data_IF_165925398713
#
_entry.id   IF_165925398713
#
_cell.length_a   1.000
_cell.length_b   1.000
_cell.length_c   1.000
_cell.angle_alpha   90.00
_cell.angle_beta   90.00
_cell.angle_gamma   90.00
#
_symmetry.space_group_name_H-M   'P 1'
#
loop_
_entity.id
_entity.type
_entity.pdbx_description
1 polymer ?
#
# COMPACT_ATOMS: atom_id res chain seq x y z
N UNK A 1 2.20 -9.50 9.64
CA UNK A 1 3.13 -9.97 8.35
C UNK A 1 3.88 -8.82 7.27
N UNK A 2 2.00 -8.61 6.83
CA UNK A 2 2.32 -7.62 5.41
C UNK A 2 2.95 -6.38 5.62
N UNK A 3 2.47 -5.71 7.11
CA UNK A 3 2.79 -4.65 8.14
C UNK A 3 4.48 -4.61 7.68
N UNK A 4 5.40 -5.51 7.86
CA UNK A 4 6.36 -5.74 8.37
C UNK A 4 7.32 -5.80 6.70
N UNK A 5 6.73 -5.93 5.86
CA UNK A 5 6.69 -6.38 4.61
C UNK A 5 6.90 -4.89 3.88
N UNK A 6 6.09 -4.41 4.06
CA UNK A 6 5.64 -3.03 3.38
C UNK A 6 6.29 -1.94 3.98
N UNK A 7 6.67 -1.69 5.38
CA UNK A 7 7.37 -0.56 6.30
C UNK A 7 9.18 -0.49 5.83
N UNK A 8 9.77 -1.36 4.98
CA UNK A 8 10.80 -0.88 4.62
C UNK A 8 11.04 0.04 3.17
N UNK A 9 10.18 -0.66 2.70
CA UNK A 9 9.70 0.16 0.88
C UNK A 9 8.93 2.01 1.04
N UNK A 10 8.16 1.71 2.28
CA UNK A 10 7.70 3.26 3.00
C UNK A 10 8.99 4.26 3.63
N UNK A 11 9.61 3.43 4.53
CA UNK A 11 10.99 4.02 5.34
C UNK A 11 11.03 4.56 3.99
N UNK A 12 12.46 3.78 3.24
CA UNK A 12 13.31 3.89 1.90
C UNK A 12 12.31 5.09 1.31
N UNK A 13 11.15 5.26 0.64
CA UNK A 13 10.98 6.09 0.10
C UNK A 13 10.37 7.83 0.42
N UNK A 14 10.84 7.29 2.04
CA UNK A 14 10.69 8.34 2.85
C UNK A 14 11.59 9.18 3.24
N UNK A 15 12.99 8.50 3.25
CA UNK A 15 13.76 9.04 3.11
C UNK A 15 14.39 9.67 1.90
N UNK A 16 14.17 8.82 1.04
CA UNK A 16 14.34 9.34 -0.70
C UNK A 16 13.68 10.63 -1.05
N UNK A 17 12.44 10.48 -0.54
CA UNK A 17 11.69 11.87 -0.62
C UNK A 17 11.92 13.16 0.15
N UNK A 18 12.37 12.87 1.30
CA UNK A 18 13.18 13.97 2.31
C UNK A 18 14.20 14.29 1.79
N UNK A 19 15.33 13.51 1.28
CA UNK A 19 16.64 13.70 0.76
C UNK A 19 16.52 14.37 -0.72
N UNK A 20 15.63 14.64 -1.43
CA UNK A 20 15.12 15.22 -2.58
C UNK A 20 15.10 17.08 -2.39
N UNK A 21 14.39 16.93 -1.38
CA UNK A 21 14.75 18.46 -1.03
C UNK A 21 15.67 19.20 -1.23
N UNK A 22 15.87 20.08 -2.02
CA UNK A 22 17.50 20.75 -2.31
C UNK A 22 17.63 21.80 -0.77
N UNK A 23 18.67 21.77 -0.50
CA UNK A 23 19.70 21.82 0.80
C UNK A 23 19.40 23.55 0.65
N UNK A 24 19.35 24.42 -0.25
CA UNK A 24 19.19 25.55 -0.24
C UNK A 24 17.42 26.19 -0.21
N UNK A 25 16.97 25.51 0.05
CA UNK A 25 15.65 25.48 0.42
C UNK A 25 15.21 25.16 2.29
N UNK A 26 16.41 24.39 2.69
CA UNK A 26 16.42 24.16 3.97
C UNK A 26 17.00 25.52 4.78
N UNK A 27 17.95 25.86 4.25
CA UNK A 27 18.98 27.17 4.37
C UNK A 27 18.23 28.19 4.43
N UNK A 28 17.11 28.93 3.13
CA UNK A 28 16.62 29.38 3.38
C UNK A 28 15.31 29.95 3.98
N UNK A 29 15.11 28.51 4.96
CA UNK A 29 14.14 28.76 5.96
C UNK A 29 14.34 28.84 7.30
N UNK A 30 15.72 29.08 7.27
CA UNK A 30 16.25 28.88 8.34
C UNK A 30 17.01 30.28 8.81
N UNK A 31 17.48 30.97 7.61
CA UNK A 31 18.09 32.25 7.25
C UNK A 31 17.03 33.24 7.60
N UNK A 32 15.41 32.59 7.53
CA UNK A 32 14.34 33.34 7.87
C UNK A 32 14.16 33.48 9.82
N UNK A 33 14.99 32.68 10.33
CA UNK A 33 14.02 32.64 11.46
C UNK A 33 14.02 31.22 11.80
N UNK A 34 13.40 30.25 11.08
CA UNK A 34 12.57 29.15 11.44
C UNK A 34 13.48 27.76 12.07
N UNK A 35 13.21 27.44 13.23
CA UNK A 35 13.40 26.21 14.10
C UNK A 35 13.67 25.37 12.93
N UNK A 36 14.60 24.18 13.48
CA UNK A 36 14.63 23.01 12.68
C UNK A 36 13.43 21.94 12.41
N UNK A 37 12.70 21.92 13.24
CA UNK A 37 11.13 21.60 13.48
C UNK A 37 10.31 22.40 12.53
N UNK A 38 10.36 23.50 12.50
CA UNK A 38 9.30 24.17 11.95
C UNK A 38 9.78 24.19 10.20
N UNK A 39 11.01 24.27 9.89
CA UNK A 39 11.59 23.75 8.41
C UNK A 39 11.27 22.60 8.40
N UNK A 40 11.41 21.16 9.05
CA UNK A 40 11.04 20.30 8.74
C UNK A 40 9.31 20.16 8.53
N UNK A 41 8.55 20.74 9.10
CA UNK A 41 7.16 20.47 8.87
C UNK A 41 6.47 21.51 8.20
N UNK A 42 6.76 22.32 7.97
CA UNK A 42 6.05 23.65 6.97
C UNK A 42 7.09 23.51 6.09
N UNK A 43 7.96 23.49 5.61
CA UNK A 43 8.97 23.35 4.41
C UNK A 43 9.11 22.23 3.27
N UNK A 44 9.89 21.41 4.53
CA UNK A 44 10.37 20.26 4.16
C UNK A 44 9.19 18.82 3.83
N UNK A 45 9.07 18.62 4.66
CA UNK A 45 7.47 17.89 4.94
C UNK A 45 6.49 17.86 3.17
N UNK A 46 5.89 18.90 3.26
CA UNK A 46 5.23 19.04 2.50
C UNK A 46 6.00 18.91 1.00
N UNK A 47 7.22 19.81 0.62
CA UNK A 47 8.12 19.45 -0.80
C UNK A 47 8.01 18.07 -1.04
N UNK A 48 8.33 16.93 0.27
CA UNK A 48 8.70 15.59 -0.15
C UNK A 48 7.45 14.75 -0.04
N UNK A 49 6.35 14.88 0.57
CA UNK A 49 5.03 14.23 0.19
C UNK A 49 4.76 13.88 -0.87
N UNK A 50 4.70 14.35 -2.12
CA UNK A 50 4.50 13.58 -3.39
C UNK A 50 5.69 12.30 -3.80
N UNK A 51 6.80 12.33 -3.26
CA UNK A 51 7.69 11.14 -2.97
C UNK A 51 7.31 10.30 -2.32
N UNK A 52 6.61 10.57 -0.81
CA UNK A 52 6.59 9.70 0.66
C UNK A 52 5.19 8.77 -0.20
N UNK A 53 4.28 9.59 -0.84
CA UNK A 53 2.86 8.90 -1.17
C UNK A 53 3.27 8.25 -2.04
N UNK A 54 4.18 8.19 -3.23
CA UNK A 54 4.48 7.25 -4.16
C UNK A 54 5.27 5.95 -2.89
N UNK A 55 5.79 6.34 -2.34
CA UNK A 55 6.26 4.93 -1.72
C UNK A 55 4.88 4.30 -0.97
N UNK A 56 4.46 4.57 -0.36
CA UNK A 56 3.11 4.26 0.42
C UNK A 56 2.20 3.40 -0.90
N UNK A 57 1.88 3.98 -2.49
CA UNK A 57 1.37 3.23 -2.90
C UNK A 57 1.97 1.94 -3.50
N UNK A 58 3.15 2.10 -3.70
CA UNK A 58 4.64 1.17 -3.88
C UNK A 58 4.08 -0.19 -2.79
N UNK A 59 4.31 0.28 -1.58
CA UNK A 59 3.90 -0.66 -0.48
C UNK A 59 2.14 -1.52 -0.46
N UNK A 60 1.15 -0.66 -0.93
CA UNK A 60 0.12 -1.38 -0.88
C UNK A 60 0.08 -2.40 -2.11
N UNK A 61 0.67 -1.18 -3.05
CA UNK A 61 0.10 -2.46 -4.31
C UNK A 61 1.11 -3.78 -3.84
N UNK A 62 2.31 -3.49 -3.93
CA UNK A 62 3.09 -4.90 -3.42
C UNK A 62 2.22 -5.80 -2.37
N UNK A 63 1.79 -5.42 -1.00
CA UNK A 63 1.45 -6.19 0.03
C UNK A 63 0.15 -6.77 -0.94
N UNK A 64 -0.48 -6.42 -1.72
CA UNK A 64 -1.88 -6.89 -2.62
C UNK A 64 -1.33 -8.57 -3.14
N UNK A 65 0.07 -8.08 -3.36
CA UNK A 65 0.60 -9.73 -4.53
C UNK A 65 1.19 -10.19 -3.58
N UNK A 66 1.65 -10.26 -1.91
CA UNK A 66 2.13 -10.88 -1.36
C UNK A 66 1.19 -12.38 -0.77
N UNK A 67 2.12 -13.77 -1.00
CA UNK A 67 1.38 -14.53 -0.66
C UNK A 67 2.25 -15.48 0.21
N UNK A 68 3.43 -15.77 -0.24
CA UNK A 68 4.09 -16.87 0.59
C UNK A 68 3.94 -16.28 2.21
N UNK A 69 4.56 -15.20 2.40
CA UNK A 69 4.32 -14.73 4.22
C UNK A 69 2.98 -14.62 4.97
N UNK A 70 2.01 -15.13 3.90
CA UNK A 70 0.68 -15.04 4.62
C UNK A 70 0.16 -16.73 4.62
N UNK A 71 1.03 -17.13 3.73
CA UNK A 71 0.64 -18.97 4.16
C UNK A 71 0.96 -19.09 5.68
N UNK A 72 2.30 -18.70 5.72
CA UNK A 72 2.79 -18.93 7.62
C UNK A 72 1.74 -18.73 8.65
N UNK A 73 1.00 -17.34 8.16
CA UNK A 73 0.70 -16.69 9.41
C UNK A 73 -1.03 -16.63 9.50
N UNK A 74 -1.57 -17.50 8.90
CA UNK A 74 -3.01 -18.20 9.16
C UNK A 74 -3.86 -17.81 8.28
N UNK A 75 -3.69 -17.79 6.99
CA UNK A 75 -4.52 -17.46 5.75
C UNK A 75 -5.02 -19.16 6.16
N UNK A 76 -6.45 -19.14 5.87
CA UNK A 76 -6.85 -20.14 5.74
C UNK A 76 -7.77 -20.78 4.69
N UNK A 77 -8.03 -22.29 4.11
CA UNK A 77 -8.62 -22.30 2.76
C UNK A 77 -10.37 -21.58 2.93
N UNK A 78 -11.03 -22.09 3.96
CA UNK A 78 -12.26 -21.57 4.11
C UNK A 78 -12.14 -20.40 5.25
N UNK A 79 -12.61 -19.28 5.02
CA UNK A 79 -13.39 -18.43 5.98
C UNK A 79 -14.30 -18.16 6.10
N UNK A 80 -15.18 -18.95 7.35
CA UNK A 80 -16.38 -18.93 7.33
C UNK A 80 -17.63 -17.90 7.63
N UNK A 81 -16.66 -16.49 7.78
CA UNK A 81 -17.29 -15.04 8.05
C UNK A 81 -15.99 -13.96 8.11
N UNK A 82 -16.66 -13.21 7.27
CA UNK A 82 -15.71 -11.77 6.69
C UNK A 82 -15.75 -11.42 8.39
N UNK A 83 -14.07 -10.31 8.02
CA UNK A 83 -13.73 -9.79 9.46
C UNK A 83 -14.14 -8.57 9.61
N UNK A 84 -15.36 -8.11 8.46
CA UNK A 84 -16.30 -6.89 8.98
C UNK A 84 -17.47 -7.24 8.90
N UNK A 85 -18.68 -7.44 10.25
CA UNK A 85 -19.84 -8.22 10.23
C UNK A 85 -20.71 -6.70 10.60
N UNK A 86 -22.10 -6.66 10.45
CA UNK A 86 -22.97 -5.63 10.60
C UNK A 86 -23.25 -6.23 12.67
N UNK A 87 -22.77 -6.70 13.35
CA UNK A 87 -22.68 -7.00 14.68
C UNK A 87 -21.51 -6.46 15.39
N UNK A 88 -21.95 -5.61 16.30
CA UNK A 88 -20.80 -5.19 17.33
C UNK A 88 -20.07 -6.16 17.74
N UNK A 89 -18.52 -5.57 17.78
CA UNK A 89 -17.72 -4.65 17.44
C UNK A 89 -17.64 -4.31 15.50
N UNK A 90 -17.98 -4.67 14.75
CA UNK A 90 -18.04 -4.54 12.94
C UNK A 90 -16.64 -4.78 12.84
N UNK A 91 -15.84 -4.93 13.44
CA UNK A 91 -14.44 -5.47 13.43
C UNK A 91 -13.77 -6.68 13.93
N UNK A 92 -13.81 -7.73 13.44
CA UNK A 92 -13.46 -8.84 14.57
C UNK A 92 -11.93 -9.60 13.48
N UNK A 93 -10.84 -8.98 14.49
CA UNK A 93 -9.11 -9.54 13.72
C UNK A 93 -8.90 -10.39 14.55
N UNK A 94 -9.97 -11.23 15.46
CA UNK A 94 -9.84 -12.84 15.56
C UNK A 94 -10.05 -13.68 14.69
N UNK A 95 -11.14 -13.37 13.53
CA UNK A 95 -11.26 -14.02 12.25
C UNK A 95 -10.60 -14.35 11.60
N UNK A 96 -10.51 -15.05 11.01
CA UNK A 96 -9.54 -16.00 9.81
C UNK A 96 -9.84 -15.37 8.35
N UNK A 97 -8.92 -14.81 7.76
CA UNK A 97 -9.47 -14.87 6.54
C UNK A 97 -8.80 -15.32 5.29
N UNK A 98 -9.07 -15.35 4.10
CA UNK A 98 -8.75 -15.87 2.86
C UNK A 98 -8.12 -15.22 1.97
N UNK A 99 -7.43 -14.86 1.58
CA UNK A 99 -6.20 -13.85 0.65
C UNK A 99 -6.87 -14.70 -0.98
N UNK A 100 -6.68 -13.66 -1.49
CA UNK A 100 -7.22 -14.04 -3.20
C UNK A 100 -5.91 -14.16 -4.34
N UNK A 101 -4.61 -13.92 -3.45
CA UNK A 101 -3.49 -14.78 -4.23
C UNK A 101 -3.22 -16.40 -3.46
N UNK A 102 -3.78 -16.22 -2.37
CA UNK A 102 -3.74 -17.65 -1.63
C UNK A 102 -4.82 -18.83 -2.30
N UNK A 103 -5.92 -18.50 -2.57
CA UNK A 103 -6.76 -19.19 -3.34
C UNK A 103 -6.50 -19.07 -4.87
N UNK A 104 -5.92 -18.51 -5.67
CA UNK A 104 -5.26 -18.71 -6.66
C UNK A 104 -4.03 -20.12 -6.42
N UNK A 105 -3.09 -19.96 -5.61
CA UNK A 105 -2.25 -20.67 -5.03
C UNK A 105 -2.83 -22.58 -4.71
N UNK A 106 -3.72 -22.24 -3.83
CA UNK A 106 -4.67 -23.26 -3.37
C UNK A 106 -5.69 -24.21 -4.80
N UNK A 107 -6.25 -23.50 -5.16
CA UNK A 107 -6.87 -24.06 -6.49
C UNK A 107 -6.21 -24.28 -7.80
N UNK A 108 -5.01 -23.47 -7.59
CA UNK A 108 -4.30 -24.13 -9.06
C UNK A 108 -3.20 -25.15 -8.68
N UNK A 109 -2.82 -25.69 -7.96
CA UNK A 109 -1.55 -26.28 -7.52
C UNK A 109 -2.44 -27.38 -6.18
N UNK A 110 -3.25 -27.04 -5.28
CA UNK A 110 -4.08 -28.17 -4.26
C UNK A 110 -5.10 -28.73 -4.29
N UNK A 111 -5.60 -28.53 -5.79
CA UNK A 111 -7.01 -29.08 -6.22
C UNK A 111 -6.75 -30.52 -6.63
N UNK A 112 -7.69 -31.30 -6.03
CA UNK A 112 -7.70 -33.18 -6.42
C UNK A 112 -7.45 -33.17 -7.92
N UNK A 113 -8.63 -31.88 -8.51
CA UNK A 113 -8.33 -32.01 -10.28
C UNK A 113 -8.36 -30.81 -10.96
N UNK A 114 -6.72 -30.71 -11.50
CA UNK A 114 -5.75 -29.15 -11.32
C UNK A 114 -6.76 -28.56 -13.13
N UNK A 115 -6.64 -30.04 -13.84
CA UNK A 115 -7.84 -29.50 -15.03
C UNK A 115 -9.14 -29.01 -15.01
N UNK A 116 -9.90 -29.38 -14.58
CA UNK A 116 -11.17 -28.98 -13.97
C UNK A 116 -11.04 -27.53 -13.32
N UNK A 117 -9.67 -27.05 -12.34
CA UNK A 117 -9.63 -26.40 -11.82
C UNK A 117 -9.46 -24.92 -12.55
N UNK A 118 -8.67 -24.90 -13.84
CA UNK A 118 -7.93 -24.08 -14.50
C UNK A 118 -9.00 -23.03 -15.11
N UNK A 119 -10.01 -22.90 -15.35
CA UNK A 119 -10.79 -22.05 -15.64
C UNK A 119 -11.20 -20.73 -14.53
N UNK A 120 -11.53 -21.79 -13.19
CA UNK A 120 -11.33 -20.69 -12.25
C UNK A 120 -10.46 -20.09 -11.62
N UNK A 121 -9.01 -20.60 -12.00
CA UNK A 121 -7.48 -20.12 -11.36
C UNK A 121 -7.36 -18.58 -12.58
N UNK A 122 -7.94 -18.86 -13.73
CA UNK A 122 -8.03 -17.84 -14.96
C UNK A 122 -8.46 -16.34 -14.32
N UNK A 123 -10.19 -17.08 -14.15
CA UNK A 123 -11.03 -15.99 -13.84
C UNK A 123 -10.80 -14.98 -12.06
N UNK A 124 -10.00 -16.09 -11.63
CA UNK A 124 -8.96 -15.30 -10.13
C UNK A 124 -7.98 -14.49 -10.34
N UNK A 125 -6.88 -15.08 -11.34
CA UNK A 125 -6.05 -14.09 -11.59
C UNK A 125 -6.66 -13.13 -12.74
N UNK A 126 -7.94 -12.40 -13.10
CA UNK A 126 -8.12 -11.56 -13.68
C UNK A 126 -8.64 -11.03 -12.95
N UNK A 127 -9.52 -10.94 -11.85
CA UNK A 127 -9.90 -10.06 -10.80
C UNK A 127 -8.90 -9.70 -10.17
N UNK A 128 -7.75 -10.47 -9.72
CA UNK A 128 -6.43 -10.11 -8.77
C UNK A 128 -5.77 -8.84 -9.63
N UNK A 129 -5.54 -8.91 -11.22
CA UNK A 129 -4.91 -8.14 -11.39
C UNK A 129 -5.71 -6.91 -11.80
N UNK A 130 -6.97 -7.06 -12.06
CA UNK A 130 -8.04 -5.66 -12.25
C UNK A 130 -7.79 -4.80 -11.03
N UNK A 131 -8.66 -5.60 -10.05
CA UNK A 131 -7.95 -4.81 -8.97
C UNK A 131 -6.55 -4.17 -8.37
N UNK A 132 -5.42 -5.15 -8.18
CA UNK A 132 -3.93 -4.36 -8.75
C UNK A 132 -4.25 -2.97 -9.81
N UNK A 133 -4.64 -3.27 -10.47
CA UNK A 133 -4.49 -2.22 -11.83
C UNK A 133 -5.33 -1.21 -11.63
N UNK A 134 -6.65 -1.17 -10.64
CA UNK A 134 -7.64 -0.16 -10.41
C UNK A 134 -7.09 0.51 -8.90
N UNK A 135 -6.24 -0.24 -8.13
CA UNK A 135 -5.26 0.45 -6.89
C UNK A 135 -4.29 1.32 -7.22
N UNK A 136 -3.83 0.83 -8.39
CA UNK A 136 -2.50 1.45 -9.12
C UNK A 136 -3.22 2.81 -9.42
N UNK A 137 -4.10 2.78 -10.51
CA UNK A 137 -4.40 3.92 -11.01
C UNK A 137 -5.36 4.75 -10.46
N UNK A 138 -5.93 4.56 -9.21
CA UNK A 138 -6.70 5.35 -8.11
C UNK A 138 -5.60 6.09 -7.25
N UNK A 139 -4.55 5.62 -6.92
CA UNK A 139 -3.27 5.85 -6.23
C UNK A 139 -2.73 6.93 -6.89
N UNK A 140 -2.02 6.61 -8.20
CA UNK A 140 -1.75 7.66 -9.33
C UNK A 140 -2.57 8.85 -9.51
N UNK A 141 -3.51 8.77 -9.36
CA UNK A 141 -5.12 10.32 -9.84
C UNK A 141 -4.72 10.95 -8.36
N UNK A 142 -4.66 10.20 -6.90
CA UNK A 142 -4.80 11.05 -5.74
C UNK A 142 -3.33 11.58 -5.47
N UNK A 143 -2.36 10.71 -5.85
CA UNK A 143 -1.06 11.61 -6.23
C UNK A 143 -1.06 12.58 -7.13
N UNK A 144 -1.72 12.61 -7.76
CA UNK A 144 -1.61 13.67 -9.03
C UNK A 144 -2.22 14.98 -8.62
N UNK A 145 -3.24 14.79 -8.20
CA UNK A 145 -4.46 15.57 -7.23
C UNK A 145 -3.65 16.15 -6.15
N UNK A 146 -2.86 15.61 -5.44
CA UNK A 146 -2.54 15.86 -4.05
C UNK A 146 -0.95 16.79 -4.94
N UNK A 147 -0.36 16.71 -5.31
CA UNK A 147 1.10 16.88 -5.72
C UNK A 147 0.38 18.75 -6.61
N UNK A 148 -0.87 18.66 -7.68
CA UNK A 148 -1.17 19.76 -7.85
C UNK A 148 -1.92 20.70 -7.04
N UNK A 149 -2.68 20.22 -5.94
CA UNK A 149 -3.04 21.43 -4.78
C UNK A 149 -1.85 22.17 -3.98
N UNK A 150 -0.45 21.37 -3.83
CA UNK A 150 0.20 21.67 -3.00
C UNK A 150 1.16 22.70 -3.62
N UNK A 151 1.39 22.49 -4.97
CA UNK A 151 1.91 23.49 -6.21
C UNK A 151 1.32 24.81 -6.28
N UNK A 152 0.27 24.51 -6.00
CA UNK A 152 -0.86 25.81 -5.87
C UNK A 152 -1.00 26.55 -4.55
N UNK A 153 -0.76 26.02 -3.57
CA UNK A 153 -0.20 26.73 -1.95
C UNK A 153 1.03 27.08 -2.06
N UNK A 154 1.62 27.40 -2.81
CA UNK A 154 3.19 27.33 -2.53
C UNK A 154 3.47 28.12 -3.75
N UNK A 155 2.63 28.91 -4.58
CA UNK A 155 2.71 30.10 -5.58
C UNK A 155 1.48 31.50 -4.75
#
# INVERSE_FOLDING_TARGET
>A
TLALLTVPVVVVATEEGLQSVPQAVRDGARALGATRWQTLRRVVLPYAAPGILTGAILAVARGAGEVAPLMLTGVVKLAPSLALDGTAPFLHLDRKFMHLGFHIYDVGFQSPNVEAAKPMVYATVLVLLVLVVLLNVTAIALRTRLRRRLKRAVV
#
